data_IF_291738901107
#
_entry.id   IF_291738901107
#
_cell.length_a   1.000
_cell.length_b   1.000
_cell.length_c   1.000
_cell.angle_alpha   90.00
_cell.angle_beta   90.00
_cell.angle_gamma   90.00
#
_symmetry.space_group_name_H-M   'P 1'
#
loop_
_entity.id
_entity.type
_entity.pdbx_description
1 polymer ?
#
# COMPACT_ATOMS: atom_id res chain seq x y z
N UNK A 1 4.37 -26.26 16.24
CA UNK A 1 3.49 -24.66 16.01
C UNK A 1 2.43 -24.93 16.04
N UNK A 2 2.00 -23.82 16.66
CA UNK A 2 0.58 -23.94 16.52
C UNK A 2 0.21 -23.44 15.31
N UNK A 3 -0.39 -23.03 13.70
CA UNK A 3 -0.73 -22.08 13.06
C UNK A 3 -1.89 -20.76 13.92
N UNK A 4 -1.57 -19.41 13.31
CA UNK A 4 -2.21 -18.88 13.66
C UNK A 4 -3.53 -18.84 13.58
N UNK A 5 -4.82 -18.83 13.99
CA UNK A 5 -6.17 -18.84 13.88
C UNK A 5 -6.26 -17.58 12.92
N UNK A 6 -7.21 -17.89 11.87
CA UNK A 6 -7.78 -16.55 11.13
C UNK A 6 -9.25 -16.03 12.05
N UNK A 7 -8.91 -14.65 12.25
CA UNK A 7 -10.09 -14.39 13.07
C UNK A 7 -10.80 -13.53 11.80
N UNK A 8 -10.76 -12.92 10.89
CA UNK A 8 -11.44 -11.97 9.89
C UNK A 8 -11.54 -12.37 8.36
N UNK A 9 -12.29 -12.21 7.56
CA UNK A 9 -11.60 -12.45 5.97
C UNK A 9 -12.31 -11.13 5.38
N UNK A 10 -12.22 -10.16 6.08
CA UNK A 10 -12.41 -8.64 5.49
C UNK A 10 -11.67 -7.56 5.84
N UNK A 11 -10.97 -6.89 5.19
CA UNK A 11 -10.06 -5.85 5.05
C UNK A 11 -10.52 -4.74 4.39
N UNK A 12 -10.26 -3.72 5.36
CA UNK A 12 -10.77 -2.33 4.33
C UNK A 12 -9.55 -1.85 3.68
N UNK A 13 -9.38 -1.23 2.92
CA UNK A 13 -8.39 -0.54 1.93
C UNK A 13 -8.90 0.76 1.87
N UNK A 14 -7.92 1.45 1.93
CA UNK A 14 -8.02 2.69 1.04
C UNK A 14 -7.34 3.21 -0.06
N UNK A 15 -7.86 2.97 -1.49
CA UNK A 15 -6.65 3.63 -2.46
C UNK A 15 -6.38 4.81 -2.39
N UNK A 16 -5.16 5.01 -3.11
CA UNK A 16 -4.29 6.30 -3.05
C UNK A 16 -5.01 7.08 -3.97
N UNK A 17 -5.09 8.09 -3.67
CA UNK A 17 -5.85 10.03 -4.08
C UNK A 17 -4.52 10.53 -4.80
N UNK A 18 -3.59 10.64 -3.85
CA UNK A 18 -2.76 10.85 -4.56
C UNK A 18 -1.11 10.18 -3.55
N UNK A 19 -0.04 9.99 -4.14
CA UNK A 19 0.94 9.26 -3.74
C UNK A 19 2.29 10.12 -3.78
N UNK A 20 3.37 9.99 -3.09
CA UNK A 20 4.38 10.30 -3.11
C UNK A 20 5.40 11.21 -1.40
N UNK A 21 6.56 11.48 -1.40
CA UNK A 21 6.65 12.13 -0.26
C UNK A 21 6.19 12.91 0.29
N UNK A 22 6.00 13.25 1.67
CA UNK A 22 5.66 14.36 2.10
C UNK A 22 7.12 15.05 2.93
N UNK A 23 7.34 15.93 2.67
CA UNK A 23 8.69 17.29 3.39
C UNK A 23 8.33 17.41 4.30
N UNK A 24 6.98 17.47 4.95
CA UNK A 24 6.62 17.48 6.35
C UNK A 24 6.84 16.64 7.43
N UNK A 25 6.99 15.17 7.04
CA UNK A 25 7.26 14.18 7.81
C UNK A 25 8.87 13.88 7.62
N UNK A 26 9.48 14.31 6.86
CA UNK A 26 10.75 13.34 6.56
C UNK A 26 11.44 13.62 7.59
N UNK A 27 11.51 14.12 8.15
CA UNK A 27 12.49 13.59 9.57
C UNK A 27 11.98 12.94 10.81
N UNK A 28 10.61 13.10 10.58
CA UNK A 28 10.42 11.63 11.55
C UNK A 28 9.63 10.52 10.84
N UNK A 29 9.65 10.34 9.75
CA UNK A 29 9.18 8.92 9.27
C UNK A 29 10.66 8.38 8.50
N UNK A 30 11.02 7.39 8.86
CA UNK A 30 12.11 6.51 8.48
C UNK A 30 11.40 6.48 7.50
N UNK A 31 10.59 6.38 6.87
CA UNK A 31 10.07 5.57 5.51
C UNK A 31 9.79 6.57 3.96
N UNK A 32 10.04 8.04 4.71
CA UNK A 32 9.78 8.75 4.07
C UNK A 32 11.32 9.11 3.20
N UNK A 33 11.29 8.73 2.11
CA UNK A 33 12.82 9.12 1.49
C UNK A 33 12.47 10.21 0.08
N UNK A 34 13.14 10.34 -0.16
CA UNK A 34 13.41 11.28 -1.57
C UNK A 34 12.93 10.72 -2.86
N UNK A 35 11.86 11.44 -3.59
CA UNK A 35 11.32 10.43 -4.84
C UNK A 35 12.85 10.32 -6.05
N UNK A 36 12.91 9.00 -6.38
CA UNK A 36 13.93 8.51 -7.22
C UNK A 36 13.66 8.83 -8.87
N UNK A 37 12.12 9.24 -9.18
CA UNK A 37 11.77 9.36 -10.23
C UNK A 37 10.66 10.49 -10.05
N UNK A 38 9.71 10.65 -11.65
CA UNK A 38 8.20 11.67 -11.57
C UNK A 38 7.51 11.24 -10.34
N UNK A 39 6.70 12.26 -10.14
CA UNK A 39 5.66 12.02 -8.90
C UNK A 39 4.85 11.26 -9.72
N UNK A 40 4.09 11.50 -10.74
CA UNK A 40 2.84 10.94 -11.77
C UNK A 40 3.53 9.51 -11.81
N UNK A 41 4.69 8.83 -12.45
CA UNK A 41 5.20 7.47 -12.13
C UNK A 41 5.17 6.89 -11.10
N UNK A 42 5.81 7.44 -10.21
CA UNK A 42 5.49 7.11 -8.48
C UNK A 42 3.93 6.59 -8.47
N UNK A 43 3.16 7.66 -8.23
CA UNK A 43 1.32 7.64 -8.32
C UNK A 43 1.22 6.49 -9.16
N UNK A 44 0.87 6.04 -10.52
CA UNK A 44 1.05 4.91 -11.19
C UNK A 44 1.35 4.01 -10.64
N UNK A 45 2.44 3.56 -10.21
CA UNK A 45 3.17 2.26 -9.78
C UNK A 45 2.27 1.85 -8.34
N UNK A 46 2.13 2.67 -7.44
CA UNK A 46 1.41 2.75 -6.32
C UNK A 46 0.44 2.34 -6.73
N UNK A 47 -0.88 2.93 -7.90
CA UNK A 47 -1.90 2.28 -7.71
C UNK A 47 -1.78 0.73 -8.76
N UNK A 48 -0.61 0.21 -9.36
CA UNK A 48 -0.35 -0.48 -10.26
C UNK A 48 -0.45 -1.56 -9.04
N UNK A 49 0.51 -1.61 -7.81
CA UNK A 49 0.67 -2.47 -6.93
C UNK A 49 -0.42 -2.40 -6.09
N UNK A 50 -1.23 -1.29 -5.86
CA UNK A 50 -2.45 -1.28 -4.69
C UNK A 50 -3.35 -2.31 -5.32
N UNK A 51 -3.79 -2.26 -6.87
CA UNK A 51 -4.91 -3.11 -7.33
C UNK A 51 -4.14 -4.30 -7.28
N UNK A 52 -3.12 -4.91 -7.80
CA UNK A 52 -2.65 -5.90 -7.60
C UNK A 52 -2.68 -6.54 -6.38
N UNK A 53 -2.68 -6.41 -5.29
CA UNK A 53 -2.60 -6.63 -3.53
C UNK A 53 -4.11 -6.68 -3.62
N UNK A 54 -5.04 -6.18 -3.96
CA UNK A 54 -6.30 -6.24 -4.22
C UNK A 54 -7.21 -7.75 -4.55
N UNK A 55 -6.32 -7.76 -5.76
CA UNK A 55 -6.75 -8.74 -6.53
C UNK A 55 -6.39 -10.06 -5.91
N UNK A 56 -4.94 -9.89 -5.54
CA UNK A 56 -4.45 -11.48 -4.81
C UNK A 56 -5.42 -11.70 -3.83
N UNK A 57 -5.37 -10.38 -2.77
CA UNK A 57 -6.28 -10.87 -1.78
C UNK A 57 -7.95 -11.61 -1.74
N UNK A 58 -8.76 -10.61 -2.81
CA UNK A 58 -9.95 -11.28 -3.18
C UNK A 58 -9.83 -12.87 -4.04
N UNK A 59 -8.37 -13.18 -4.67
CA UNK A 59 -8.11 -14.63 -4.98
C UNK A 59 -8.06 -15.76 -3.79
N UNK A 60 -7.93 -15.45 -2.75
CA UNK A 60 -7.78 -15.46 -1.49
C UNK A 60 -8.67 -15.70 -1.08
N UNK A 61 -9.78 -15.18 -1.26
CA UNK A 61 -11.02 -15.24 -0.25
C UNK A 61 -11.37 -14.31 0.76
N UNK A 62 -10.33 -13.23 0.65
CA UNK A 62 -10.03 -12.08 1.50
C UNK A 62 -11.07 -10.85 0.96
N UNK A 63 -12.27 -10.05 1.78
CA UNK A 63 -12.87 -9.65 0.93
C UNK A 63 -13.23 -7.92 1.45
#
# INVERSE_FOLDING_TARGET
>A
MRASRQTTRHAFMVRPGAFGPNEQTAESNAFQHAADRPLDEIHARALAEFDAMTMTLRDAGVA
#
